data_IF_904909795886
#
_entry.id   IF_904909795886
#
_cell.length_a   1.000
_cell.length_b   1.000
_cell.length_c   1.000
_cell.angle_alpha   90.00
_cell.angle_beta   90.00
_cell.angle_gamma   90.00
#
_symmetry.space_group_name_H-M   'P 1'
#
loop_
_entity.id
_entity.type
_entity.pdbx_description
1 polymer ?
#
# COMPACT_ATOMS: atom_id res chain seq x y z
N UNK A 1 5.33 3.68 18.46
CA UNK A 1 3.60 3.80 17.94
C UNK A 1 3.58 2.31 18.06
N UNK A 2 2.65 1.99 19.29
CA UNK A 2 2.64 0.47 19.08
C UNK A 2 1.16 0.72 18.46
N UNK A 3 0.80 -0.83 17.63
CA UNK A 3 0.13 -0.95 16.95
C UNK A 3 -1.07 -1.95 17.45
N UNK A 4 -2.43 -1.39 17.49
CA UNK A 4 -3.25 -2.94 18.33
C UNK A 4 -3.36 -3.67 17.47
N UNK A 5 -3.30 -5.16 17.57
CA UNK A 5 -3.62 -6.54 17.40
C UNK A 5 -4.61 -6.42 16.18
N UNK A 6 -3.91 -6.57 15.09
CA UNK A 6 -4.80 -6.67 13.78
C UNK A 6 -5.14 -7.87 13.80
N UNK A 7 -6.63 -8.17 13.97
CA UNK A 7 -7.16 -9.54 13.61
C UNK A 7 -6.91 -10.46 12.27
N UNK A 8 -7.02 -11.32 11.84
CA UNK A 8 -6.47 -11.46 10.06
C UNK A 8 -7.94 -11.21 9.51
N UNK A 9 -8.05 -10.79 8.38
CA UNK A 9 -9.37 -11.36 7.53
C UNK A 9 -9.37 -11.00 5.89
N UNK A 10 -9.53 -11.50 5.11
CA UNK A 10 -9.80 -11.99 3.73
C UNK A 10 -9.75 -10.72 3.29
N UNK A 11 -8.78 -10.28 2.21
CA UNK A 11 -8.96 -9.18 1.06
C UNK A 11 -10.12 -8.63 0.93
N UNK A 12 -11.15 -9.21 0.66
CA UNK A 12 -12.60 -9.02 -0.02
C UNK A 12 -12.94 -8.66 1.27
N UNK A 13 -12.92 -8.17 3.00
CA UNK A 13 -13.46 -7.76 3.46
C UNK A 13 -12.96 -6.50 3.91
N UNK A 14 -11.69 -6.20 3.10
CA UNK A 14 -11.17 -4.43 3.27
C UNK A 14 -11.71 -3.69 1.49
N UNK A 15 -11.91 -2.41 2.00
CA UNK A 15 -11.82 -1.64 0.91
C UNK A 15 -11.06 -1.35 0.37
N UNK A 16 -10.11 -1.93 0.72
CA UNK A 16 -8.49 -2.34 -0.25
C UNK A 16 -8.24 -0.66 -1.11
N UNK A 17 -8.34 0.04 -0.43
CA UNK A 17 -8.25 1.26 -0.74
C UNK A 17 -7.11 2.59 -0.14
N UNK A 18 -5.40 1.40 -0.40
CA UNK A 18 -4.45 2.00 0.20
C UNK A 18 -3.22 1.20 -0.53
N UNK A 19 -2.41 1.54 -0.57
CA UNK A 19 -0.84 0.80 -0.93
C UNK A 19 -0.21 1.46 -0.20
N UNK A 20 1.22 0.54 -0.14
CA UNK A 20 2.12 0.52 0.48
C UNK A 20 3.34 0.29 -0.42
N UNK A 21 4.37 1.16 -0.66
CA UNK A 21 5.70 0.73 -1.23
C UNK A 21 6.31 -0.80 -0.67
N UNK A 22 6.84 -1.77 -1.67
CA UNK A 22 7.70 -2.84 -1.08
C UNK A 22 8.72 -2.28 -0.34
N UNK A 23 9.59 -2.80 0.74
CA UNK A 23 10.69 -2.16 1.35
C UNK A 23 11.67 -3.41 0.39
N UNK A 24 12.53 -2.55 0.26
CA UNK A 24 13.90 -3.27 -0.68
C UNK A 24 14.14 -4.01 -1.70
N UNK A 25 15.21 -3.67 -2.02
CA UNK A 25 15.93 -3.79 -3.63
C UNK A 25 14.92 -4.57 -5.08
N UNK A 26 13.51 -4.35 -5.21
CA UNK A 26 13.05 -5.19 -6.31
C UNK A 26 11.84 -4.12 -6.38
N UNK A 27 11.79 -3.75 -7.76
CA UNK A 27 10.32 -3.27 -8.35
C UNK A 27 9.85 -1.97 -7.46
N UNK A 28 10.34 -0.95 -7.56
CA UNK A 28 10.12 0.13 -6.64
C UNK A 28 9.25 1.48 -8.60
N UNK A 29 7.98 1.72 -7.64
CA UNK A 29 7.55 2.51 -9.16
C UNK A 29 8.81 3.94 -9.02
N UNK A 30 9.84 4.02 -8.02
CA UNK A 30 10.91 4.93 -7.94
C UNK A 30 12.15 3.95 -8.62
N UNK A 31 12.81 4.51 -9.43
CA UNK A 31 13.76 4.12 -9.66
C UNK A 31 15.14 4.27 -8.77
N UNK A 32 15.09 4.43 -7.51
CA UNK A 32 16.49 4.96 -6.97
C UNK A 32 16.18 3.88 -5.99
N UNK A 33 17.52 3.33 -5.48
CA UNK A 33 17.87 2.47 -4.22
C UNK A 33 18.07 3.48 -3.38
N UNK A 34 17.43 3.44 -1.96
CA UNK A 34 16.98 4.30 -1.01
C UNK A 34 16.15 5.67 -1.14
N UNK A 35 15.03 4.88 -1.68
CA UNK A 35 13.72 5.60 -2.18
C UNK A 35 12.88 6.00 -1.07
N UNK A 36 11.89 6.99 -0.93
CA UNK A 36 11.29 6.92 -0.19
C UNK A 36 10.13 6.11 0.28
N UNK A 37 9.97 5.56 1.85
CA UNK A 37 8.78 4.76 2.02
C UNK A 37 7.34 5.17 2.09
N UNK A 38 6.92 5.23 0.72
CA UNK A 38 5.56 5.82 0.83
C UNK A 38 4.45 4.77 0.98
N UNK A 39 3.37 5.73 1.89
CA UNK A 39 1.59 5.31 2.24
C UNK A 39 0.91 6.07 1.60
N UNK A 40 0.20 5.31 0.59
CA UNK A 40 -1.13 6.42 0.30
C UNK A 40 -2.52 5.74 0.38
N UNK A 41 -3.43 6.42 1.06
CA UNK A 41 -5.01 6.48 0.52
C UNK A 41 -5.45 6.52 -0.30
N UNK A 42 -6.35 5.92 -0.88
CA UNK A 42 -6.75 6.41 -2.60
C UNK A 42 -8.96 6.03 -2.89
N UNK A 43 -9.03 6.73 -3.85
CA UNK A 43 -10.57 6.65 -4.37
C UNK A 43 -10.70 5.58 -4.47
N UNK A 44 -9.79 4.92 -5.51
CA UNK A 44 -9.56 3.41 -6.13
C UNK A 44 -8.92 2.41 -5.16
N UNK A 45 -9.61 1.09 -5.59
CA UNK A 45 -9.20 -0.36 -4.58
C UNK A 45 -8.34 -0.94 -6.13
N UNK A 46 -8.46 -1.79 -6.14
CA UNK A 46 -7.08 -3.16 -6.62
C UNK A 46 -7.89 -3.80 -7.53
N UNK A 47 -9.08 -3.36 -8.14
CA UNK A 47 -9.70 -4.51 -8.63
C UNK A 47 -9.82 -3.42 -10.33
N UNK A 48 -9.83 -4.61 -11.33
CA UNK A 48 -9.36 -4.39 -12.76
C UNK A 48 -10.42 -3.02 -12.91
N UNK A 49 -11.89 -3.22 -12.84
CA UNK A 49 -12.90 -2.68 -13.47
C UNK A 49 -12.66 -1.44 -13.06
N UNK A 50 -12.08 -1.47 -11.87
CA UNK A 50 -11.71 0.60 -10.98
C UNK A 50 -10.91 0.99 -11.39
N UNK A 51 -9.77 0.75 -12.38
CA UNK A 51 -8.72 1.21 -12.96
C UNK A 51 -8.98 2.45 -14.24
N UNK A 52 -10.19 2.50 -14.57
CA UNK A 52 -10.19 3.14 -15.45
C UNK A 52 -11.28 4.60 -15.12
N UNK A 53 -11.83 4.22 -13.58
CA UNK A 53 -12.60 5.65 -13.12
C UNK A 53 -10.90 6.40 -12.68
N UNK A 54 -11.52 7.54 -13.07
CA UNK A 54 -11.21 8.92 -12.12
C UNK A 54 -10.82 8.82 -10.46
N UNK A 55 -9.88 9.17 -10.15
CA UNK A 55 -9.81 9.39 -8.53
C UNK A 55 -8.35 10.05 -7.99
N UNK A 56 -8.36 9.91 -6.97
CA UNK A 56 -6.73 10.59 -6.69
C UNK A 56 -6.25 9.17 -5.40
N UNK A 57 -5.11 10.16 -4.89
CA UNK A 57 -4.61 9.51 -3.64
C UNK A 57 -3.95 10.55 -2.83
N UNK A 58 -4.20 10.16 -1.43
CA UNK A 58 -3.01 10.90 -0.77
C UNK A 58 -1.77 10.41 -0.09
N UNK A 59 -0.69 10.67 -0.35
CA UNK A 59 0.50 9.94 -0.16
C UNK A 59 1.36 10.77 0.81
N UNK A 60 1.97 9.79 2.21
CA UNK A 60 2.50 10.44 2.90
C UNK A 60 4.35 9.43 3.02
N UNK A 61 5.30 10.03 3.64
CA UNK A 61 6.79 9.09 3.16
C UNK A 61 6.73 9.01 4.88
N UNK A 62 6.25 9.38 5.90
CA UNK A 62 6.33 9.04 7.35
C UNK A 62 6.73 7.36 7.44
N UNK A 63 8.38 7.17 7.99
CA UNK A 63 8.46 5.56 8.25
C UNK A 63 7.61 4.91 9.08
N UNK A 64 7.02 5.55 10.03
CA UNK A 64 5.90 5.16 11.25
C UNK A 64 4.98 4.73 10.36
N UNK A 65 4.21 5.65 9.72
CA UNK A 65 3.20 4.88 9.13
C UNK A 65 3.12 3.87 7.79
N UNK A 66 4.34 4.27 7.34
CA UNK A 66 4.66 2.91 5.87
C UNK A 66 4.98 1.96 6.93
N UNK A 67 5.71 1.47 7.69
CA UNK A 67 5.84 0.39 8.32
C UNK A 67 4.62 -0.35 8.85
N UNK A 68 3.61 0.67 9.63
CA UNK A 68 2.12 0.53 9.91
C UNK A 68 1.15 -0.37 8.89
N UNK A 69 1.68 0.16 7.88
CA UNK A 69 0.20 -0.46 6.58
C UNK A 69 1.43 -1.80 5.78
N UNK A 70 2.65 -1.87 5.79
CA UNK A 70 3.23 -2.85 5.95
C UNK A 70 3.12 -4.32 6.87
N UNK A 71 3.11 -3.92 7.91
CA UNK A 71 2.95 -5.08 9.04
C UNK A 71 1.50 -5.66 9.03
N UNK A 72 0.62 -5.01 8.04
CA UNK A 72 -0.44 -5.82 7.44
C UNK A 72 -0.92 -6.42 6.43
N UNK A 73 0.28 -6.11 5.14
CA UNK A 73 0.60 -6.85 4.33
C UNK A 73 0.57 -8.18 4.04
N UNK A 74 -0.13 -9.02 4.13
CA UNK A 74 0.02 -10.61 3.47
C UNK A 74 0.97 -11.13 2.36
N UNK A 75 0.26 -10.55 1.13
CA UNK A 75 1.19 -10.60 0.41
C UNK A 75 1.23 -9.50 -0.76
N UNK A 76 2.62 -9.36 -1.52
CA UNK A 76 2.35 -8.50 -2.71
C UNK A 76 2.49 -8.89 -4.48
N UNK A 77 1.38 -8.59 -5.17
CA UNK A 77 1.55 -9.05 -6.42
C UNK A 77 2.76 -8.21 -7.27
N UNK A 78 3.09 -8.69 -8.11
CA UNK A 78 3.50 -7.65 -9.51
C UNK A 78 2.05 -6.58 -9.84
N UNK A 79 2.80 -5.67 -10.87
CA UNK A 79 1.89 -4.99 -11.73
C UNK A 79 1.24 -5.45 -12.92
N UNK A 80 0.37 -5.40 -13.28
CA UNK A 80 0.18 -5.89 -14.47
C UNK A 80 0.50 -5.34 -15.81
#
# INVERSE_FOLDING_TARGET
MQLPEARPFGIMVDHSKWCVMKGGGGAVCTSRPGGPHWTCIADTNREISQTRRGGGAVCTSRPGVWKAFLTVVDTFEDCQ
#
